data_IF_280367303325
#
_entry.id   IF_280367303325
#
_cell.length_a   1.000
_cell.length_b   1.000
_cell.length_c   1.000
_cell.angle_alpha   90.00
_cell.angle_beta   90.00
_cell.angle_gamma   90.00
#
_symmetry.space_group_name_H-M   'P 1'
#
loop_
_entity.id
_entity.type
_entity.pdbx_description
1 polymer ?
#
# COMPACT_ATOMS: atom_id res chain seq x y z
N UNK A 1 -10.23 71.81 -6.04
CA UNK A 1 -12.00 71.99 -6.53
C UNK A 1 -12.38 70.70 -5.83
N UNK A 2 -12.71 71.16 -4.67
CA UNK A 2 -14.56 71.08 -3.48
C UNK A 2 -14.82 69.19 -3.94
N UNK A 3 -14.82 68.22 -2.78
CA UNK A 3 -15.42 68.34 -2.11
C UNK A 3 -16.40 67.16 -2.71
N UNK A 4 -16.75 65.77 -0.98
CA UNK A 4 -17.10 66.16 0.42
C UNK A 4 -17.95 64.78 0.54
N UNK A 5 -17.48 63.93 1.63
CA UNK A 5 -17.36 63.87 2.79
C UNK A 5 -17.68 62.75 3.71
N UNK A 6 -16.72 62.56 4.69
CA UNK A 6 -17.08 62.13 6.18
C UNK A 6 -18.33 62.44 6.88
N UNK A 7 -19.37 61.70 7.43
CA UNK A 7 -19.02 60.93 9.01
C UNK A 7 -20.01 59.76 9.87
N UNK A 8 -19.28 59.97 10.95
CA UNK A 8 -19.42 58.54 11.82
C UNK A 8 -20.35 59.77 12.64
N UNK A 9 -21.82 59.27 13.62
CA UNK A 9 -21.70 59.17 15.03
C UNK A 9 -22.69 58.23 15.51
N UNK A 10 -22.66 57.89 16.67
CA UNK A 10 -23.03 56.95 17.33
C UNK A 10 -24.28 57.65 18.16
N UNK A 11 -24.82 56.84 19.16
CA UNK A 11 -25.64 56.77 20.62
C UNK A 11 -26.86 56.72 20.97
N UNK A 12 -27.16 55.44 21.99
CA UNK A 12 -28.05 55.84 22.91
C UNK A 12 -29.44 55.44 23.06
N UNK A 13 -29.98 54.64 23.84
CA UNK A 13 -31.63 54.33 24.22
C UNK A 13 -32.25 52.96 24.68
N UNK A 14 -31.88 52.51 26.16
CA UNK A 14 -32.35 51.78 26.59
C UNK A 14 -33.61 51.62 27.09
N UNK A 15 -34.77 50.30 27.17
CA UNK A 15 -35.50 50.09 27.94
C UNK A 15 -36.18 48.60 28.20
N UNK A 16 -36.84 48.08 29.14
CA UNK A 16 -36.59 46.78 29.78
C UNK A 16 -38.42 47.07 29.55
N UNK A 17 -39.51 45.90 29.79
CA UNK A 17 -40.45 45.33 30.33
C UNK A 17 -40.93 44.16 29.76
N UNK A 18 -41.06 43.23 30.43
CA UNK A 18 -41.62 42.37 31.16
C UNK A 18 -43.36 41.53 29.84
N UNK A 19 -43.09 40.65 29.24
CA UNK A 19 -44.42 40.13 29.14
C UNK A 19 -44.96 38.28 28.41
N UNK A 20 -44.84 37.88 30.35
CA UNK A 20 -45.48 36.37 30.28
C UNK A 20 -46.30 35.88 29.01
N UNK A 21 -46.54 34.52 28.27
CA UNK A 21 -47.75 33.81 28.60
C UNK A 21 -47.39 32.02 27.96
N UNK A 22 -47.26 30.97 28.85
CA UNK A 22 -47.78 29.52 27.98
C UNK A 22 -47.24 29.01 26.99
N UNK A 23 -46.65 27.94 26.62
CA UNK A 23 -46.97 26.64 26.15
C UNK A 23 -47.54 25.70 26.42
N UNK A 24 -48.09 25.01 25.21
CA UNK A 24 -48.24 23.26 26.30
C UNK A 24 -46.98 22.31 25.19
N UNK A 25 -46.59 21.85 25.95
CA UNK A 25 -47.16 20.14 26.76
C UNK A 25 -46.67 19.08 25.83
N UNK A 26 -45.83 18.39 26.44
CA UNK A 26 -45.55 16.90 25.42
C UNK A 26 -46.94 15.59 25.55
N UNK A 27 -47.35 14.53 24.65
CA UNK A 27 -47.93 13.64 25.22
C UNK A 27 -46.91 12.21 24.50
N UNK A 28 -46.90 11.34 25.95
CA UNK A 28 -46.46 9.98 25.29
C UNK A 28 -47.54 9.15 25.03
N UNK A 29 -46.77 7.98 24.34
CA UNK A 29 -47.38 6.50 24.37
C UNK A 29 -47.49 6.14 23.30
N UNK A 30 -47.39 4.27 22.87
CA UNK A 30 -46.84 3.42 23.67
C UNK A 30 -45.84 2.69 22.90
N UNK A 31 -45.12 1.97 23.16
CA UNK A 31 -44.42 0.41 22.88
C UNK A 31 -44.72 -0.30 22.39
N UNK A 32 -44.00 -0.64 21.34
CA UNK A 32 -44.62 -2.39 20.67
C UNK A 32 -42.98 -2.29 19.62
N UNK A 33 -42.69 -3.83 19.74
CA UNK A 33 -41.38 -4.55 19.40
C UNK A 33 -40.44 -4.86 18.65
N UNK A 34 -39.34 -4.86 18.95
CA UNK A 34 -38.16 -5.35 18.55
C UNK A 34 -37.90 -5.52 16.72
N UNK A 35 -36.84 -4.69 16.27
CA UNK A 35 -36.42 -4.52 14.83
C UNK A 35 -34.54 -4.73 14.94
N UNK A 36 -34.14 -5.41 15.49
CA UNK A 36 -32.60 -5.13 15.63
C UNK A 36 -31.81 -4.72 14.28
N UNK A 37 -31.78 -3.48 14.27
CA UNK A 37 -30.82 -3.27 13.38
C UNK A 37 -29.42 -3.22 14.16
N UNK A 38 -28.42 -4.18 13.69
CA UNK A 38 -27.21 -4.62 14.27
C UNK A 38 -26.19 -2.89 13.60
N UNK A 39 -26.56 -1.87 13.87
CA UNK A 39 -25.01 -0.92 14.09
C UNK A 39 -24.11 -1.56 14.09
N UNK A 40 -23.48 -1.60 12.95
CA UNK A 40 -21.64 -2.09 13.87
C UNK A 40 -21.13 -0.75 13.99
N UNK A 41 -20.75 -0.79 15.68
CA UNK A 41 -19.62 -0.51 16.07
C UNK A 41 -18.75 -0.22 15.04
N UNK A 42 -18.15 0.98 14.25
CA UNK A 42 -17.11 1.78 14.21
C UNK A 42 -16.22 1.56 15.54
N UNK A 43 -15.35 1.04 15.67
CA UNK A 43 -14.99 1.13 16.95
C UNK A 43 -13.83 2.42 16.94
N UNK A 44 -14.05 3.46 17.14
CA UNK A 44 -13.85 5.40 17.72
C UNK A 44 -12.19 4.37 17.92
N UNK A 45 -11.21 4.59 16.59
CA UNK A 45 -9.79 4.67 17.29
C UNK A 45 -9.05 6.22 17.66
N UNK A 46 -9.88 6.30 18.62
CA UNK A 46 -8.83 7.52 19.62
C UNK A 46 -8.26 7.05 20.91
N UNK A 47 -7.10 7.11 21.19
CA UNK A 47 -6.44 7.18 22.70
C UNK A 47 -5.20 6.44 22.94
N UNK A 48 -4.17 6.16 21.85
CA UNK A 48 -3.04 5.79 22.43
C UNK A 48 -2.07 7.04 21.82
N UNK A 49 -1.20 7.94 22.52
CA UNK A 49 -1.32 8.71 22.06
C UNK A 49 0.55 8.47 21.59
N UNK A 50 1.16 7.43 21.48
CA UNK A 50 2.41 6.89 20.93
C UNK A 50 2.30 5.61 20.58
N UNK A 51 2.63 5.14 19.24
CA UNK A 51 2.98 3.45 19.42
C UNK A 51 4.24 2.97 20.53
N UNK A 52 3.73 1.68 20.43
CA UNK A 52 5.06 1.10 21.75
C UNK A 52 5.31 -0.45 20.62
N UNK A 53 6.68 -0.22 20.43
CA UNK A 53 7.16 -1.70 20.20
C UNK A 53 8.57 -2.12 21.27
N UNK A 54 8.18 -3.39 21.58
CA UNK A 54 8.79 -4.54 21.97
C UNK A 54 10.06 -5.35 21.04
N UNK A 55 11.25 -5.03 21.22
CA UNK A 55 12.25 -5.71 20.42
C UNK A 55 12.53 -7.05 21.55
N UNK A 56 12.38 -8.26 21.27
CA UNK A 56 12.99 -9.28 21.05
C UNK A 56 13.61 -9.55 20.29
N UNK A 57 14.93 -9.96 20.87
CA UNK A 57 16.72 -10.70 20.48
C UNK A 57 16.86 -11.88 20.99
N UNK A 58 16.14 -12.42 21.66
CA UNK A 58 17.30 -14.09 22.35
C UNK A 58 17.15 -14.97 21.40
N UNK A 59 18.14 -15.30 21.75
CA UNK A 59 19.06 -16.41 20.57
C UNK A 59 19.34 -17.67 21.42
N UNK A 60 19.20 -18.64 21.16
CA UNK A 60 19.73 -20.38 21.34
C UNK A 60 20.29 -21.00 20.43
N UNK A 61 20.86 -20.21 19.36
CA UNK A 61 21.72 -20.91 18.06
C UNK A 61 22.77 -19.69 17.84
N UNK A 62 23.00 -18.97 17.08
CA UNK A 62 23.97 -18.27 16.43
C UNK A 62 23.72 -16.82 16.94
N UNK A 63 23.91 -16.26 17.31
CA UNK A 63 24.70 -14.78 18.06
C UNK A 63 25.03 -13.92 17.60
N UNK A 64 23.96 -12.71 16.35
CA UNK A 64 24.66 -11.97 15.32
C UNK A 64 25.02 -10.80 16.05
N UNK A 65 26.05 -10.22 15.96
CA UNK A 65 27.31 -8.77 16.78
C UNK A 65 26.46 -7.68 16.53
N UNK A 66 25.15 -7.53 15.54
CA UNK A 66 25.02 -6.59 14.81
C UNK A 66 23.39 -6.56 15.63
N UNK A 67 23.23 -7.10 16.57
CA UNK A 67 22.26 -7.06 17.62
C UNK A 67 21.91 -5.98 18.47
N UNK A 68 22.93 -5.32 19.20
CA UNK A 68 23.19 -4.18 19.92
C UNK A 68 23.06 -2.71 19.06
N UNK A 69 23.51 -2.53 17.54
CA UNK A 69 23.15 -1.54 16.71
C UNK A 69 22.00 -1.98 16.27
N UNK A 70 21.40 -2.69 16.14
CA UNK A 70 19.79 -3.23 15.71
C UNK A 70 18.93 -2.42 16.92
N UNK A 71 18.70 -3.16 17.78
CA UNK A 71 18.29 -2.29 19.16
C UNK A 71 18.60 -0.67 19.17
N UNK A 72 19.76 -0.21 19.00
CA UNK A 72 19.67 1.17 19.03
C UNK A 72 18.73 1.95 18.19
N UNK A 73 19.11 1.59 16.52
CA UNK A 73 18.59 1.99 15.20
C UNK A 73 16.83 1.73 15.59
N UNK A 74 16.37 0.86 15.74
CA UNK A 74 14.61 0.92 16.30
C UNK A 74 14.66 1.38 16.95
N UNK A 75 15.32 1.55 18.56
CA UNK A 75 15.44 2.84 19.50
C UNK A 75 15.52 4.47 18.90
N UNK A 76 16.07 4.71 17.97
CA UNK A 76 16.18 5.82 17.41
C UNK A 76 15.25 6.56 16.38
N UNK A 77 14.48 5.31 15.54
CA UNK A 77 13.44 5.35 14.63
C UNK A 77 12.22 5.91 15.88
N UNK A 78 12.00 4.87 16.81
CA UNK A 78 10.97 5.28 17.46
C UNK A 78 10.86 6.69 18.32
N UNK A 79 12.13 7.52 19.09
CA UNK A 79 12.39 8.48 19.49
C UNK A 79 11.82 9.06 17.99
N UNK A 80 12.32 9.11 16.98
CA UNK A 80 12.50 10.25 16.07
C UNK A 80 10.83 10.61 15.59
N UNK A 81 10.30 9.40 15.76
CA UNK A 81 8.76 9.05 14.79
C UNK A 81 7.16 9.06 16.16
N UNK A 82 7.66 9.35 17.04
CA UNK A 82 6.40 9.36 18.09
C UNK A 82 6.03 8.00 18.44
N UNK A 83 7.15 6.74 18.55
CA UNK A 83 6.20 5.71 19.35
C UNK A 83 7.78 4.88 20.44
N UNK A 84 7.48 4.33 21.15
CA UNK A 84 8.17 3.85 23.02
C UNK A 84 9.41 2.31 22.04
N UNK A 85 10.27 2.57 22.30
CA UNK A 85 10.74 0.89 22.10
C UNK A 85 11.49 0.48 23.33
N UNK A 86 10.83 -0.83 24.08
CA UNK A 86 11.13 -1.38 24.93
C UNK A 86 12.31 -2.67 24.11
N UNK A 87 13.31 -3.14 24.90
CA UNK A 87 14.16 -4.25 24.51
C UNK A 87 14.36 -5.11 25.56
N UNK A 88 14.24 -6.54 25.30
CA UNK A 88 14.49 -7.60 25.54
C UNK A 88 14.91 -8.68 25.53
N UNK A 89 15.77 -9.84 26.14
CA UNK A 89 15.70 -11.14 25.73
C UNK A 89 15.24 -11.89 26.59
N UNK A 90 14.71 -11.82 27.40
CA UNK A 90 13.71 -12.33 28.41
C UNK A 90 12.05 -12.81 27.63
N UNK A 91 12.67 -14.43 27.47
CA UNK A 91 11.25 -15.11 26.88
C UNK A 91 9.91 -15.03 27.94
N UNK A 92 9.97 -14.42 29.34
CA UNK A 92 9.25 -14.21 30.53
C UNK A 92 8.27 -12.86 29.97
N UNK A 93 8.88 -11.90 29.01
CA UNK A 93 7.85 -10.90 28.24
C UNK A 93 7.15 -11.35 27.65
N UNK A 94 6.85 -12.88 27.01
CA UNK A 94 5.59 -13.13 26.51
C UNK A 94 4.70 -14.12 26.66
N UNK A 95 4.10 -12.54 28.02
CA UNK A 95 2.47 -12.95 28.27
C UNK A 95 1.44 -12.17 27.94
N UNK A 96 0.40 -12.85 27.62
CA UNK A 96 -0.88 -11.66 26.72
C UNK A 96 -0.68 -10.46 27.44
N UNK A 97 -0.74 -10.40 28.92
CA UNK A 97 -0.62 -9.11 30.02
C UNK A 97 0.29 -8.05 29.36
N UNK A 98 1.34 -8.31 29.38
CA UNK A 98 2.56 -8.19 28.65
C UNK A 98 2.32 -7.47 27.81
N UNK A 99 2.31 -8.59 26.60
CA UNK A 99 2.19 -8.17 25.05
C UNK A 99 1.10 -6.97 24.74
N UNK A 100 -0.13 -7.08 25.23
CA UNK A 100 -1.34 -6.30 25.19
C UNK A 100 -1.14 -4.96 25.37
N UNK A 101 0.30 -4.47 26.02
CA UNK A 101 1.01 -3.31 26.15
C UNK A 101 1.73 -3.01 24.52
N UNK A 102 1.59 -3.48 24.17
CA UNK A 102 2.27 -3.45 22.25
C UNK A 102 1.59 -3.27 21.14
N UNK A 103 2.02 -2.51 20.27
CA UNK A 103 1.39 -2.31 18.76
C UNK A 103 2.46 -3.08 18.15
N UNK A 104 3.34 -3.56 17.88
CA UNK A 104 4.52 -4.31 17.34
C UNK A 104 5.74 -5.33 18.12
N UNK A 105 5.50 -6.37 17.75
CA UNK A 105 6.85 -7.04 18.75
C UNK A 105 8.16 -7.40 17.47
N UNK A 106 9.31 -6.65 17.17
CA UNK A 106 10.11 -7.14 16.31
C UNK A 106 10.96 -8.35 17.24
N UNK A 107 11.17 -9.37 16.14
CA UNK A 107 12.18 -10.55 16.48
C UNK A 107 13.26 -10.05 15.32
N UNK A 108 14.26 -9.59 16.62
CA UNK A 108 15.17 -8.90 15.71
C UNK A 108 16.27 -9.66 15.55
N UNK A 109 17.30 -10.54 14.96
CA UNK A 109 17.89 -11.73 14.68
C UNK A 109 17.56 -12.86 15.93
N UNK A 110 16.86 -13.22 16.09
CA UNK A 110 16.39 -14.44 17.10
C UNK A 110 17.06 -15.99 16.42
N UNK A 111 17.32 -16.81 17.21
CA UNK A 111 17.78 -18.10 16.25
C UNK A 111 17.67 -19.22 17.44
N UNK A 112 17.11 -20.08 16.65
CA UNK A 112 16.60 -21.36 17.29
C UNK A 112 15.71 -21.43 18.33
N UNK A 113 14.99 -22.41 19.07
CA UNK A 113 13.74 -22.38 20.14
C UNK A 113 13.74 -21.47 21.09
N UNK A 114 13.15 -20.43 21.25
CA UNK A 114 13.19 -19.54 21.94
C UNK A 114 12.30 -18.91 22.93
N UNK A 115 11.20 -19.39 22.88
CA UNK A 115 10.24 -19.39 23.26
C UNK A 115 9.61 -20.63 23.61
N UNK A 116 8.79 -21.08 25.27
CA UNK A 116 8.22 -22.45 25.19
C UNK A 116 6.44 -21.95 24.96
N UNK A 117 6.10 -23.35 25.11
CA UNK A 117 4.98 -23.74 25.03
C UNK A 117 3.51 -22.54 25.35
N UNK A 118 4.04 -21.99 26.19
CA UNK A 118 2.98 -21.12 27.24
C UNK A 118 3.12 -19.70 26.51
N UNK A 119 4.62 -19.39 26.30
CA UNK A 119 5.17 -18.02 25.67
C UNK A 119 4.16 -18.35 24.09
N UNK A 120 4.67 -19.25 23.51
CA UNK A 120 4.05 -19.67 22.25
C UNK A 120 2.60 -18.97 22.00
N UNK A 121 1.93 -19.69 22.92
CA UNK A 121 0.16 -19.93 23.23
C UNK A 121 -0.06 -18.23 23.41
N UNK A 122 0.71 -17.65 24.20
CA UNK A 122 0.49 -16.22 24.38
C UNK A 122 1.21 -14.95 23.28
N UNK A 123 1.62 -15.78 22.37
CA UNK A 123 2.19 -15.06 21.40
C UNK A 123 1.00 -15.06 19.81
N UNK A 124 0.60 -16.63 20.12
CA UNK A 124 -0.15 -16.42 18.96
C UNK A 124 -1.88 -15.70 18.92
N UNK A 125 -1.92 -15.39 20.14
CA UNK A 125 -2.87 -14.78 20.66
C UNK A 125 -2.80 -13.17 20.61
N UNK A 126 -1.66 -13.16 20.72
CA UNK A 126 -1.19 -11.61 20.58
C UNK A 126 -1.71 -10.92 19.06
N UNK A 127 -1.08 -12.01 18.07
CA UNK A 127 -1.26 -12.26 16.84
C UNK A 127 -2.64 -12.32 16.30
N UNK A 128 -3.24 -12.63 16.88
CA UNK A 128 -4.69 -12.94 16.50
C UNK A 128 -5.73 -11.88 16.75
N UNK A 129 -5.36 -11.09 17.43
CA UNK A 129 -6.15 -9.85 18.52
C UNK A 129 -5.56 -8.65 17.65
N UNK A 130 -4.65 -8.76 16.08
CA UNK A 130 -4.67 -7.68 15.59
C UNK A 130 -2.83 -6.77 15.94
N UNK A 131 -2.26 -7.59 16.71
CA UNK A 131 -0.70 -7.32 17.18
C UNK A 131 0.32 -7.61 15.91
N UNK A 132 0.90 -6.30 15.19
CA UNK A 132 2.10 -6.61 14.97
C UNK A 132 3.36 -6.96 14.70
N UNK A 133 4.10 -7.47 13.96
CA UNK A 133 5.35 -8.48 14.19
C UNK A 133 6.34 -8.24 12.67
N UNK A 134 7.43 -7.86 13.03
CA UNK A 134 8.14 -7.44 12.27
C UNK A 134 9.50 -8.94 12.44
N UNK A 135 9.86 -9.39 11.64
CA UNK A 135 11.26 -10.29 11.43
C UNK A 135 12.41 -9.20 10.82
N UNK A 136 13.27 -9.35 11.78
CA UNK A 136 14.85 -9.03 11.17
C UNK A 136 15.42 -10.35 10.71
N UNK A 137 16.19 -10.58 9.69
CA UNK A 137 17.55 -11.25 9.53
C UNK A 137 16.94 -12.55 9.99
N UNK A 138 18.11 -12.88 11.20
CA UNK A 138 17.97 -14.44 11.58
C UNK A 138 16.56 -15.11 12.34
N UNK A 139 15.38 -13.75 12.31
CA UNK A 139 14.27 -13.91 12.25
C UNK A 139 13.69 -15.48 11.86
N UNK A 140 14.02 -15.32 10.73
CA UNK A 140 13.84 -16.86 10.09
C UNK A 140 14.37 -17.99 10.47
N UNK A 141 15.31 -18.31 11.22
CA UNK A 141 16.15 -19.10 11.27
C UNK A 141 16.00 -19.58 13.12
N UNK A 142 14.59 -19.14 13.40
CA UNK A 142 13.30 -19.22 14.66
C UNK A 142 12.57 -20.52 14.73
N UNK A 143 12.27 -20.96 15.89
CA UNK A 143 11.13 -21.68 16.01
C UNK A 143 10.96 -22.60 15.24
N UNK A 144 11.62 -23.29 14.46
CA UNK A 144 11.37 -24.47 13.28
C UNK A 144 10.65 -25.59 13.30
N UNK A 145 9.87 -26.03 14.51
CA UNK A 145 9.10 -26.97 14.54
C UNK A 145 7.66 -26.59 15.43
N UNK A 146 7.44 -25.11 15.43
CA UNK A 146 6.02 -24.00 15.95
C UNK A 146 5.42 -23.67 14.20
N UNK A 147 5.03 -24.46 13.55
CA UNK A 147 4.19 -24.20 12.41
C UNK A 147 3.67 -22.55 12.31
N UNK A 148 3.16 -22.29 13.34
CA UNK A 148 2.12 -21.03 13.51
C UNK A 148 2.93 -19.84 13.09
N UNK A 149 4.78 -20.07 13.88
CA UNK A 149 5.40 -19.10 13.50
C UNK A 149 6.06 -19.32 12.27
N UNK A 150 6.37 -20.32 11.39
CA UNK A 150 6.57 -20.42 10.48
C UNK A 150 5.36 -19.83 9.09
N UNK A 151 4.73 -19.96 9.45
CA UNK A 151 3.44 -19.01 8.71
C UNK A 151 3.68 -17.59 9.21
N UNK A 152 3.31 -17.28 10.18
CA UNK A 152 3.90 -15.48 10.67
C UNK A 152 5.10 -15.10 10.33
N UNK A 153 6.14 -15.77 9.97
CA UNK A 153 7.60 -14.95 9.24
C UNK A 153 7.64 -15.36 7.71
N UNK A 154 6.56 -16.37 7.75
CA UNK A 154 6.24 -16.76 6.03
C UNK A 154 7.78 -17.93 5.19
N UNK A 155 8.64 -17.99 5.38
CA UNK A 155 9.81 -18.58 4.76
C UNK A 155 10.95 -18.48 6.17
N UNK A 156 11.56 -20.19 6.35
CA UNK A 156 12.26 -20.55 7.90
C UNK A 156 13.50 -20.56 6.77
N UNK A 157 14.53 -19.94 7.45
CA UNK A 157 15.87 -20.44 6.74
C UNK A 157 16.53 -21.66 6.65
N UNK A 158 17.54 -21.71 5.15
CA UNK A 158 17.81 -22.77 4.88
C UNK A 158 19.27 -22.86 4.67
N UNK A 159 20.34 -22.17 3.93
CA UNK A 159 21.31 -21.99 4.12
C UNK A 159 21.36 -19.93 3.56
N UNK A 160 23.04 -19.20 3.68
CA UNK A 160 23.65 -18.57 3.29
C UNK A 160 25.00 -18.88 2.39
N UNK A 161 25.41 -18.02 1.69
CA UNK A 161 26.77 -17.73 1.56
C UNK A 161 27.69 -16.96 1.97
N UNK A 162 29.06 -16.56 2.14
CA UNK A 162 29.48 -15.17 1.89
C UNK A 162 28.76 -14.25 2.49
N UNK A 163 29.12 -13.37 3.58
CA UNK A 163 28.75 -11.07 3.42
C UNK A 163 29.29 -11.31 2.15
N UNK A 164 28.32 -10.76 1.19
CA UNK A 164 29.12 -10.25 -0.23
C UNK A 164 27.97 -9.24 -0.73
N UNK A 165 28.27 -8.47 -1.58
CA UNK A 165 27.51 -7.50 -2.34
C UNK A 165 26.26 -8.30 -3.09
N UNK A 166 25.00 -7.76 -3.57
CA UNK A 166 24.24 -8.17 -3.83
C UNK A 166 23.38 -7.15 -4.60
N UNK A 167 22.63 -7.06 -5.77
CA UNK A 167 21.50 -6.53 -5.91
C UNK A 167 20.41 -6.82 -5.35
N UNK A 168 19.51 -6.25 -5.21
CA UNK A 168 18.20 -6.24 -4.73
C UNK A 168 17.77 -5.92 -5.68
N UNK A 169 16.18 -6.08 -6.41
CA UNK A 169 15.13 -5.93 -7.46
C UNK A 169 14.05 -5.28 -5.93
N UNK A 170 13.47 -4.10 -5.84
CA UNK A 170 12.40 -3.71 -5.30
C UNK A 170 11.55 -3.94 -6.70
N UNK A 171 9.92 -4.83 -5.92
CA UNK A 171 8.84 -5.12 -6.72
C UNK A 171 7.59 -4.61 -6.44
N UNK A 172 7.45 -3.85 -5.13
CA UNK A 172 6.25 -2.94 -4.75
C UNK A 172 6.99 -1.35 -3.99
N UNK A 173 6.86 -0.56 -4.91
CA UNK A 173 6.87 0.77 -4.27
C UNK A 173 5.62 1.73 -3.55
N UNK A 174 4.63 0.49 -3.45
CA UNK A 174 3.37 1.05 -2.67
C UNK A 174 3.96 0.62 -1.30
N UNK A 175 4.51 -0.21 -0.71
CA UNK A 175 5.08 -0.15 0.81
C UNK A 175 5.22 0.60 1.37
N UNK A 176 5.14 0.96 2.26
CA UNK A 176 6.37 2.32 3.06
C UNK A 176 7.80 2.37 3.22
N UNK A 177 7.67 0.04 3.50
CA UNK A 177 9.48 -0.45 3.62
C UNK A 177 10.07 0.01 2.38
N UNK A 178 9.39 -0.03 1.12
CA UNK A 178 10.39 0.08 -0.03
C UNK A 178 9.80 1.50 -1.14
N UNK A 179 8.80 2.20 -0.62
CA UNK A 179 8.66 3.82 -1.72
C UNK A 179 9.93 4.39 -1.99
N UNK A 180 10.28 4.65 -0.93
CA UNK A 180 11.84 5.31 -1.12
C UNK A 180 12.64 4.76 -1.86
N UNK A 181 12.61 3.67 -2.17
CA UNK A 181 13.74 2.50 -2.48
C UNK A 181 13.77 2.96 -4.03
N UNK A 182 15.39 2.79 -4.59
CA UNK A 182 15.68 2.95 -6.05
C UNK A 182 14.86 1.26 -6.62
N UNK A 183 14.73 1.31 -7.66
CA UNK A 183 14.05 0.05 -8.33
C UNK A 183 15.21 -1.38 -8.35
N UNK A 184 16.67 -0.95 -8.19
CA UNK A 184 17.44 -1.52 -8.01
C UNK A 184 19.05 -1.04 -7.02
N UNK A 185 18.73 -1.96 -6.00
CA UNK A 185 19.52 -1.79 -4.83
C UNK A 185 20.22 -2.78 -4.44
N UNK A 186 21.69 -1.96 -4.91
CA UNK A 186 23.08 -2.49 -4.43
C UNK A 186 23.41 -2.86 -3.12
N UNK A 187 23.45 -3.41 -2.61
CA UNK A 187 23.76 -3.69 -1.01
C UNK A 187 24.94 -5.16 -0.56
N UNK A 188 25.69 -4.60 0.67
CA UNK A 188 26.35 -6.28 1.05
C UNK A 188 25.92 -6.68 2.05
N UNK A 189 25.44 -7.78 2.37
CA UNK A 189 24.93 -8.35 3.75
C UNK A 189 25.53 -9.81 3.14
N UNK A 190 24.88 -10.53 4.74
CA UNK A 190 24.45 -11.85 4.44
C UNK A 190 22.78 -12.14 3.85
N UNK A 191 22.94 -13.41 2.69
CA UNK A 191 21.77 -13.67 2.11
C UNK A 191 21.85 -14.58 2.00
N UNK A 192 20.39 -14.71 3.04
CA UNK A 192 19.70 -16.39 3.07
C UNK A 192 19.02 -16.95 1.97
N UNK A 193 19.10 -17.88 1.68
CA UNK A 193 18.16 -18.92 0.86
C UNK A 193 17.26 -19.53 2.02
N UNK A 194 15.86 -19.83 1.63
CA UNK A 194 14.89 -20.24 2.46
C UNK A 194 14.34 -21.38 2.21
N UNK A 195 13.75 -22.56 2.92
CA UNK A 195 13.18 -23.81 3.02
C UNK A 195 11.99 -23.68 2.28
N UNK A 196 11.50 -22.75 1.48
CA UNK A 196 10.75 -22.61 1.14
C UNK A 196 10.19 -20.83 0.09
N UNK A 197 9.88 -21.01 -1.09
CA UNK A 197 9.37 -19.78 -1.60
C UNK A 197 8.82 -19.03 -0.57
N UNK A 198 8.12 -17.57 -0.04
CA UNK A 198 6.99 -17.05 0.07
C UNK A 198 5.87 -16.61 -0.74
N UNK A 199 6.29 -16.17 -1.93
CA UNK A 199 5.74 -15.39 -2.80
C UNK A 199 4.21 -16.12 -2.98
N UNK A 200 4.02 -17.60 -2.70
CA UNK A 200 2.22 -17.77 -2.86
C UNK A 200 1.20 -17.03 -1.81
N UNK A 201 2.16 -16.90 -0.32
CA UNK A 201 1.26 -16.38 0.45
C UNK A 201 1.57 -15.05 1.21
N UNK A 202 2.72 -14.74 0.81
CA UNK A 202 2.62 -13.54 1.39
C UNK A 202 2.68 -11.95 0.14
N UNK A 203 2.90 -10.97 0.43
CA UNK A 203 2.95 -10.01 -0.28
C UNK A 203 4.94 -9.59 -0.55
N UNK A 204 5.34 -10.23 -1.87
CA UNK A 204 6.56 -9.92 -1.88
C UNK A 204 6.86 -8.14 -2.01
N UNK A 205 7.79 -8.08 -1.58
CA UNK A 205 8.15 -6.26 -1.98
C UNK A 205 9.42 -5.92 -2.80
N UNK A 206 10.36 -7.44 -1.87
CA UNK A 206 11.74 -7.03 -2.80
C UNK A 206 12.14 -8.80 -3.23
N UNK A 207 13.09 -8.64 -3.93
CA UNK A 207 14.19 -9.66 -4.40
C UNK A 207 15.45 -9.82 -4.59
N UNK A 208 16.59 -10.90 -4.14
CA UNK A 208 17.62 -10.85 -5.17
C UNK A 208 17.43 -10.74 -6.15
N UNK A 209 18.30 -10.57 -7.22
CA UNK A 209 19.36 -10.30 -8.06
C UNK A 209 20.11 -12.11 -8.23
N UNK A 210 19.60 -13.03 -8.29
CA UNK A 210 20.62 -14.33 -8.37
C UNK A 210 21.99 -14.25 -8.90
N UNK A 211 21.84 -13.55 -10.38
CA UNK A 211 22.78 -13.08 -11.37
C UNK A 211 23.69 -12.38 -10.77
N UNK A 212 23.20 -11.21 -9.93
CA UNK A 212 24.47 -10.15 -9.09
C UNK A 212 24.83 -10.54 -7.90
N UNK A 213 25.24 -11.89 -7.53
CA UNK A 213 26.20 -12.62 -6.34
C UNK A 213 25.89 -14.57 -6.50
N UNK A 214 26.84 -15.06 -5.62
CA UNK A 214 26.91 -16.49 -5.83
C UNK A 214 26.66 -16.91 -4.55
N UNK A 215 25.95 -18.35 -4.55
CA UNK A 215 25.40 -19.29 -3.41
C UNK A 215 23.78 -19.32 -3.56
N UNK A 216 23.03 -18.20 -4.20
CA UNK A 216 21.88 -18.62 -4.17
C UNK A 216 21.13 -19.85 -4.39
N UNK A 217 19.89 -19.90 -4.15
CA UNK A 217 20.19 -21.47 -4.35
C UNK A 217 18.17 -21.37 -4.63
N UNK A 218 17.43 -20.21 -4.63
CA UNK A 218 15.99 -20.41 -4.96
C UNK A 218 15.62 -20.45 -6.21
N UNK A 219 16.34 -20.38 -6.94
CA UNK A 219 15.84 -20.73 -8.56
C UNK A 219 14.81 -19.98 -9.38
N UNK A 220 16.45 -18.31 -9.18
CA UNK A 220 15.72 -17.07 -9.81
C UNK A 220 14.28 -16.45 -8.72
N UNK A 221 13.70 -16.94 -8.11
CA UNK A 221 12.79 -16.27 -7.53
C UNK A 221 13.15 -16.22 -6.25
N UNK A 222 13.91 -14.91 -5.40
CA UNK A 222 14.56 -15.05 -4.09
C UNK A 222 14.07 -13.88 -3.36
N UNK A 223 12.58 -14.08 -3.25
CA UNK A 223 12.17 -12.77 -2.31
C UNK A 223 12.98 -12.67 -0.74
N UNK A 224 13.27 -11.46 -0.45
CA UNK A 224 13.96 -11.47 0.49
C UNK A 224 13.50 -10.54 1.23
N UNK A 225 12.02 -9.37 1.39
CA UNK A 225 11.36 -8.62 2.12
C UNK A 225 9.75 -8.69 1.93
N UNK A 226 9.19 -9.14 2.38
CA UNK A 226 7.55 -9.08 2.18
C UNK A 226 6.82 -8.94 3.53
N UNK A 227 5.32 -8.63 3.65
CA UNK A 227 4.70 -8.37 4.47
C UNK A 227 3.84 -9.69 3.71
N UNK A 228 2.39 -9.77 5.30
CA UNK A 228 0.91 -10.35 4.82
C UNK A 228 0.45 -10.08 6.49
N UNK A 229 -1.12 -9.69 6.44
CA UNK A 229 -1.69 -9.93 7.56
C UNK A 229 -1.85 -11.68 7.84
N UNK A 230 -1.72 -12.28 8.58
CA UNK A 230 -1.35 -13.45 9.15
C UNK A 230 -2.43 -13.62 10.00
N UNK A 231 -3.14 -14.08 10.33
CA UNK A 231 -4.35 -14.66 11.08
C UNK A 231 -4.83 -13.25 12.12
N UNK A 232 -5.34 -12.66 11.41
CA UNK A 232 -5.82 -10.79 12.15
C UNK A 232 -4.44 -9.97 12.27
N UNK A 233 -3.07 -10.08 12.48
CA UNK A 233 -2.27 -9.70 12.69
C UNK A 233 -1.45 -9.08 11.58
N UNK A 234 -0.76 -7.87 11.59
CA UNK A 234 0.16 -7.84 10.71
C UNK A 234 1.67 -8.20 10.63
N UNK A 235 2.07 -9.03 9.81
CA UNK A 235 3.11 -9.79 9.28
C UNK A 235 4.48 -9.16 8.34
N UNK A 236 5.58 -8.41 9.02
CA UNK A 236 6.56 -7.70 8.00
C UNK A 236 7.68 -8.10 8.20
N UNK A 237 8.46 -9.11 7.10
CA UNK A 237 9.95 -9.79 7.27
C UNK A 237 10.58 -8.83 6.28
N UNK A 238 12.14 -8.71 6.92
CA UNK A 238 12.98 -8.49 5.50
C UNK A 238 13.93 -9.29 6.25
N UNK A 239 15.14 -9.82 5.13
CA UNK A 239 16.22 -10.29 5.31
C UNK A 239 17.48 -9.50 5.53
N UNK A 240 17.47 -8.19 5.16
CA UNK A 240 18.57 -7.23 5.12
C UNK A 240 18.86 -7.58 7.31
N UNK A 241 19.90 -6.90 7.46
CA UNK A 241 20.25 -6.41 8.50
C UNK A 241 21.48 -7.84 9.48
N UNK A 242 22.27 -8.32 8.49
CA UNK A 242 22.86 -9.32 8.96
C UNK A 242 24.21 -8.68 9.88
N UNK A 243 24.65 -7.28 8.28
CA UNK A 243 25.77 -6.52 9.04
C UNK A 243 25.18 -5.20 10.31
N UNK A 244 26.72 -4.81 10.87
CA UNK A 244 26.12 -3.56 11.76
C UNK A 244 26.41 -2.57 10.79
N UNK A 245 26.92 -2.39 9.82
CA UNK A 245 26.82 -1.50 9.03
C UNK A 245 25.52 -0.65 8.11
N UNK A 246 24.55 -2.13 8.25
CA UNK A 246 23.09 -1.77 7.58
C UNK A 246 22.34 -0.87 8.50
N UNK A 247 22.66 -1.29 10.02
CA UNK A 247 21.83 0.00 10.90
C UNK A 247 22.01 1.43 11.04
N UNK A 248 23.61 1.41 10.23
CA UNK A 248 24.06 3.12 10.14
C UNK A 248 23.63 3.19 8.65
N UNK A 249 23.06 2.51 7.78
CA UNK A 249 23.05 3.28 6.56
C UNK A 249 21.66 3.56 6.47
N UNK A 250 20.98 5.21 5.70
CA UNK A 250 20.20 5.48 5.76
C UNK A 250 18.53 4.67 4.80
N UNK A 251 18.99 4.22 3.99
CA UNK A 251 18.29 3.33 3.01
C UNK A 251 17.07 2.15 3.85
N UNK A 252 18.46 1.42 4.68
CA UNK A 252 17.75 0.58 5.43
C UNK A 252 16.86 0.93 6.56
N UNK A 253 17.45 2.21 7.34
CA UNK A 253 16.26 2.69 8.55
C UNK A 253 15.68 2.94 8.12
N UNK A 254 15.38 3.78 6.82
CA UNK A 254 13.99 4.01 6.55
C UNK A 254 13.55 2.71 6.13
N UNK A 255 13.81 1.97 5.83
CA UNK A 255 13.33 0.47 4.83
C UNK A 255 12.35 0.19 6.65
N UNK A 256 13.50 -0.20 7.49
CA UNK A 256 12.92 -0.50 8.62
C UNK A 256 12.18 0.37 9.62
N UNK A 257 12.02 1.86 9.30
CA UNK A 257 10.93 2.52 9.41
C UNK A 257 9.41 2.05 8.87
N UNK A 258 9.46 1.97 7.85
CA UNK A 258 8.30 1.61 6.78
C UNK A 258 7.67 0.50 7.42
N UNK A 259 8.42 -0.48 7.52
CA UNK A 259 8.00 -2.07 8.01
C UNK A 259 7.45 -1.66 9.58
N UNK A 260 7.93 -1.00 10.26
CA UNK A 260 7.49 -0.42 11.81
C UNK A 260 6.40 -0.17 11.97
N UNK A 261 6.22 1.36 11.09
CA UNK A 261 5.26 2.09 10.96
C UNK A 261 3.82 1.53 10.91
N UNK A 262 4.05 0.58 9.59
CA UNK A 262 2.83 -0.41 8.73
C UNK A 262 2.77 -1.42 9.99
N UNK A 263 3.38 -2.21 10.53
CA UNK A 263 3.10 -2.95 11.44
C UNK A 263 2.25 -2.50 12.84
N UNK A 264 2.56 -1.40 13.05
CA UNK A 264 2.27 -0.48 14.41
C UNK A 264 0.62 -0.55 13.56
N UNK A 265 0.29 0.20 12.77
CA UNK A 265 -0.69 0.63 12.08
C UNK A 265 -0.88 2.13 12.08
N UNK A 266 0.35 2.66 12.16
CA UNK A 266 0.87 4.15 11.35
C UNK A 266 0.86 4.16 10.30
N UNK A 267 0.53 3.35 9.28
CA UNK A 267 0.95 3.66 7.84
C UNK A 267 -0.22 2.20 7.15
N UNK A 268 -1.03 2.53 6.16
CA UNK A 268 -1.29 2.22 5.58
C UNK A 268 -0.62 0.89 4.27
N UNK A 269 -0.89 -0.45 3.68
CA UNK A 269 -0.13 -0.95 2.66
C UNK A 269 -0.76 -1.80 2.36
N UNK A 270 -1.04 -2.23 1.44
CA UNK A 270 -1.79 -3.89 0.72
C UNK A 270 -0.61 -4.96 0.62
N UNK A 271 -1.13 -5.50 1.58
CA UNK A 271 -0.37 -6.87 2.13
C UNK A 271 -0.93 -7.95 1.52
N UNK A 272 -1.95 -8.17 0.55
CA UNK A 272 -2.56 -9.17 -0.37
C UNK A 272 -1.52 -9.96 -1.19
N UNK A 273 -1.14 -11.26 -1.11
CA UNK A 273 -0.43 -11.67 -2.09
C UNK A 273 -0.82 -11.54 -3.09
N UNK A 274 0.08 -11.55 -4.14
CA UNK A 274 -0.20 -10.64 -5.97
C UNK A 274 0.15 -11.99 -6.20
N UNK A 275 -0.70 -13.22 -6.32
CA UNK A 275 -0.86 -14.15 -7.43
C UNK A 275 -1.53 -14.22 -8.73
N UNK A 276 -1.29 -14.23 -9.80
CA UNK A 276 -2.38 -14.54 -10.84
C UNK A 276 -2.57 -13.16 -11.31
N UNK A 277 -1.62 -12.61 -11.56
CA UNK A 277 -1.45 -11.41 -12.44
C UNK A 277 -0.44 -11.84 -13.81
N UNK A 278 -0.73 -11.07 -14.76
CA UNK A 278 0.09 -11.66 -15.74
C UNK A 278 0.60 -10.21 -16.35
N UNK A 279 1.96 -10.19 -17.05
CA UNK A 279 2.40 -9.03 -17.41
C UNK A 279 1.45 -8.04 -18.87
N UNK A 280 0.79 -7.26 -18.87
CA UNK A 280 0.86 -6.88 -19.82
C UNK A 280 1.75 -5.81 -20.95
N UNK A 281 2.75 -5.43 -20.13
CA UNK A 281 3.72 -4.55 -20.30
C UNK A 281 4.85 -4.36 -18.93
N UNK A 282 6.02 -5.33 -20.11
CA UNK A 282 7.21 -5.69 -18.88
C UNK A 282 8.56 -4.78 -19.20
N UNK A 283 8.33 -3.63 -19.71
CA UNK A 283 9.42 -2.78 -19.92
C UNK A 283 10.06 -3.38 -20.99
N UNK A 284 10.16 -4.17 -21.92
CA UNK A 284 10.00 -4.64 -23.48
C UNK A 284 9.60 -3.66 -24.54
N UNK A 285 10.00 -3.88 -25.43
CA UNK A 285 9.59 -3.31 -26.65
C UNK A 285 8.33 -4.27 -27.28
N UNK A 286 9.12 -5.71 -27.00
CA UNK A 286 8.47 -6.92 -27.52
C UNK A 286 7.08 -7.08 -26.50
N UNK A 287 7.02 -6.78 -25.41
CA UNK A 287 5.48 -7.05 -24.67
C UNK A 287 4.38 -5.41 -25.02
N UNK A 288 4.64 -4.25 -25.99
CA UNK A 288 4.87 -3.29 -26.92
C UNK A 288 3.69 -4.22 -27.80
N UNK A 289 4.52 -5.06 -28.59
CA UNK A 289 3.72 -6.10 -29.69
C UNK A 289 2.51 -6.17 -29.57
N UNK A 290 1.47 -6.08 -28.69
CA UNK A 290 0.12 -6.15 -28.39
C UNK A 290 -0.78 -4.53 -27.73
N UNK A 291 -0.08 -3.82 -28.07
CA UNK A 291 -0.62 -2.60 -27.86
C UNK A 291 -0.63 -1.34 -28.98
N UNK A 292 -1.46 -0.86 -28.62
CA UNK A 292 -1.99 0.03 -30.16
C UNK A 292 -2.12 1.71 -29.81
N UNK A 293 -2.02 2.25 -30.27
CA UNK A 293 -1.62 3.91 -30.25
C UNK A 293 -3.00 4.62 -30.91
N UNK A 294 -3.70 5.09 -30.72
CA UNK A 294 -5.19 5.87 -31.45
C UNK A 294 -4.40 7.68 -31.26
N UNK A 295 -4.61 8.61 -31.85
CA UNK A 295 -4.80 9.57 -31.81
C UNK A 295 -2.68 10.16 -31.96
N UNK A 296 -2.74 12.07 -32.14
CA UNK A 296 -1.46 12.36 -32.46
C UNK A 296 -0.18 11.79 -31.40
N UNK A 297 -0.71 11.52 -30.30
CA UNK A 297 -0.24 11.45 -28.88
C UNK A 297 0.68 10.33 -28.88
N UNK A 298 1.71 9.85 -28.21
CA UNK A 298 2.55 8.51 -28.24
C UNK A 298 3.31 8.62 -26.80
N UNK A 299 4.25 7.61 -26.31
CA UNK A 299 5.18 7.19 -25.84
C UNK A 299 6.36 6.60 -26.25
N UNK A 300 7.53 7.26 -25.53
CA UNK A 300 8.75 7.08 -25.59
C UNK A 300 8.87 5.71 -24.73
N UNK A 301 9.71 4.83 -25.01
CA UNK A 301 10.12 3.52 -24.03
C UNK A 301 11.84 3.83 -23.49
N UNK A 302 12.06 4.53 -22.52
CA UNK A 302 13.15 4.59 -21.90
C UNK A 302 14.05 3.30 -21.70
N UNK A 303 15.38 3.54 -21.59
CA UNK A 303 16.45 2.25 -21.10
C UNK A 303 15.99 1.48 -19.54
N UNK A 304 15.57 2.38 -19.16
CA UNK A 304 15.03 1.79 -17.68
C UNK A 304 13.78 1.03 -17.48
N UNK A 305 12.92 0.39 -19.24
CA UNK A 305 11.79 0.17 -19.40
C UNK A 305 10.72 0.70 -19.25
N UNK A 306 10.28 2.16 -18.69
CA UNK A 306 9.15 3.28 -18.24
C UNK A 306 8.78 3.50 -20.03
N UNK A 307 7.09 3.73 -19.74
CA UNK A 307 7.52 4.42 -20.96
C UNK A 307 6.55 5.93 -20.78
N UNK A 308 7.07 6.89 -21.23
CA UNK A 308 6.49 8.53 -21.06
C UNK A 308 5.86 9.14 -21.92
N UNK A 309 4.74 9.64 -21.89
CA UNK A 309 3.70 10.31 -22.23
C UNK A 309 4.29 11.84 -23.27
N UNK A 310 4.10 11.79 -24.61
CA UNK A 310 4.79 12.88 -25.46
C UNK A 310 3.64 13.26 -26.35
N UNK A 311 3.81 14.60 -26.92
CA UNK A 311 3.28 15.27 -27.89
C UNK A 311 1.42 15.14 -27.71
N UNK A 312 0.51 15.57 -28.62
CA UNK A 312 -0.79 15.88 -27.99
C UNK A 312 -1.65 14.63 -27.53
N UNK A 313 -2.98 15.09 -27.41
CA UNK A 313 -4.13 13.34 -27.47
C UNK A 313 -3.45 12.36 -27.69
N UNK A 314 -3.85 11.44 -27.09
CA UNK A 314 -3.52 9.88 -27.26
C UNK A 314 -3.84 8.79 -26.38
N UNK A 315 -3.91 7.77 -26.81
CA UNK A 315 -3.99 6.37 -26.71
C UNK A 315 -3.05 5.56 -26.41
N UNK A 316 -2.75 4.88 -25.84
CA UNK A 316 -2.22 3.50 -25.77
C UNK A 316 -2.92 2.62 -24.94
N UNK A 317 -3.05 1.75 -25.93
CA UNK A 317 -4.36 0.86 -25.29
C UNK A 317 -4.25 -0.56 -25.54
N UNK A 318 -4.32 -1.40 -24.93
CA UNK A 318 -4.20 -2.90 -25.27
C UNK A 318 -4.84 -3.65 -26.23
N UNK A 319 -4.43 -4.16 -27.17
CA UNK A 319 -5.14 -4.58 -28.66
C UNK A 319 -5.56 -5.73 -28.56
N UNK A 320 -4.90 -6.79 -27.56
CA UNK A 320 -4.57 -7.66 -27.71
C UNK A 320 -6.46 -8.74 -27.58
N UNK A 321 -6.91 -7.94 -26.40
CA UNK A 321 -8.27 -8.42 -25.67
C UNK A 321 -8.98 -7.41 -25.16
N UNK A 322 -10.01 -7.95 -25.22
CA UNK A 322 -10.86 -7.24 -23.84
C UNK A 322 -10.96 -7.96 -22.66
N UNK A 323 -11.75 -7.36 -21.54
CA UNK A 323 -11.56 -7.92 -20.38
C UNK A 323 -12.82 -7.76 -19.63
N UNK A 324 -13.58 -8.70 -19.16
CA UNK A 324 -15.00 -8.46 -18.18
C UNK A 324 -14.85 -8.17 -16.83
N UNK A 325 -14.04 -9.11 -16.24
CA UNK A 325 -13.57 -9.13 -14.79
C UNK A 325 -12.43 -9.36 -14.05
N UNK A 326 -11.47 -8.06 -13.57
CA UNK A 326 -10.14 -7.98 -13.87
C UNK A 326 -10.05 -7.06 -12.45
N UNK A 327 -8.48 -7.70 -12.06
CA UNK A 327 -7.75 -6.60 -11.03
C UNK A 327 -6.66 -5.99 -12.89
N UNK A 328 -6.52 -4.44 -12.59
CA UNK A 328 -5.48 -4.28 -13.22
C UNK A 328 -4.63 -3.16 -12.56
N UNK A 329 -3.20 -3.75 -12.11
CA UNK A 329 -2.40 -2.98 -11.41
C UNK A 329 -0.94 -2.33 -12.51
N UNK A 330 -0.66 -0.91 -12.06
CA UNK A 330 0.28 -0.51 -12.84
C UNK A 330 0.96 0.75 -11.96
N UNK A 331 2.05 1.03 -12.08
CA UNK A 331 2.91 2.15 -11.76
C UNK A 331 2.73 3.27 -12.52
N UNK A 332 2.67 4.39 -11.86
CA UNK A 332 2.60 5.90 -12.82
C UNK A 332 3.47 6.81 -11.91
N UNK A 333 3.66 7.75 -12.76
CA UNK A 333 4.69 9.24 -12.50
C UNK A 333 4.33 10.35 -13.10
N UNK A 334 4.00 11.55 -12.20
CA UNK A 334 4.41 12.54 -12.87
C UNK A 334 5.70 13.28 -12.79
N UNK A 335 6.13 13.75 -14.17
CA UNK A 335 7.60 14.32 -14.50
C UNK A 335 7.52 15.93 -13.78
N UNK A 336 6.44 16.75 -13.88
CA UNK A 336 6.53 17.53 -13.29
C UNK A 336 6.76 18.03 -12.12
N UNK A 337 7.34 19.28 -11.64
CA UNK A 337 7.51 19.07 -10.36
C UNK A 337 6.23 19.93 -9.92
N UNK A 338 5.64 20.63 -10.72
CA UNK A 338 4.32 21.82 -10.67
C UNK A 338 2.77 20.68 -10.06
N UNK A 339 3.48 19.35 -10.12
CA UNK A 339 2.70 18.25 -9.92
C UNK A 339 1.08 18.44 -10.87
N UNK A 340 1.05 18.94 -11.96
CA UNK A 340 0.17 19.54 -12.41
C UNK A 340 -0.34 19.34 -13.98
N UNK A 341 0.95 17.92 -14.14
CA UNK A 341 0.73 17.09 -15.55
C UNK A 341 -0.90 16.05 -15.52
N UNK A 342 -1.25 16.21 -16.27
CA UNK A 342 -2.81 15.72 -16.99
C UNK A 342 -2.41 14.29 -17.51
N UNK A 343 -2.64 12.91 -17.32
CA UNK A 343 -3.51 11.77 -17.64
C UNK A 343 -4.48 11.23 -16.81
N UNK A 344 -4.70 10.19 -17.74
CA UNK A 344 -5.06 8.88 -17.04
C UNK A 344 -4.97 7.26 -17.65
N UNK A 345 -5.60 6.79 -16.73
CA UNK A 345 -6.25 4.96 -16.91
C UNK A 345 -7.35 5.05 -17.34
N UNK A 346 -7.54 4.15 -18.51
CA UNK A 346 -8.88 3.95 -18.98
C UNK A 346 -9.04 2.55 -19.15
N UNK A 347 -10.84 2.13 -18.87
CA UNK A 347 -11.35 1.34 -18.58
C UNK A 347 -12.35 0.56 -19.46
N UNK A 348 -13.06 -0.51 -19.94
CA UNK A 348 -14.32 -0.48 -20.10
C UNK A 348 -14.53 0.15 -21.79
N UNK A 349 -13.87 0.57 -22.29
CA UNK A 349 -14.43 1.35 -23.67
C UNK A 349 -13.89 0.28 -25.01
N UNK A 350 -14.66 0.61 -26.37
CA UNK A 350 -14.52 -0.18 -27.34
C UNK A 350 -13.04 -0.01 -27.76
N UNK A 351 -12.77 -0.65 -28.66
CA UNK A 351 -11.48 -0.97 -29.50
C UNK A 351 -11.60 0.28 -30.70
N UNK A 352 -10.66 1.22 -30.61
CA UNK A 352 -10.88 2.07 -31.81
C UNK A 352 -9.52 2.80 -32.06
N UNK A 353 -9.46 3.05 -33.05
CA UNK A 353 -8.38 4.24 -33.50
C UNK A 353 -8.56 5.94 -33.17
N UNK A 354 -9.71 5.65 -32.83
CA UNK A 354 -9.75 7.01 -32.58
C UNK A 354 -9.39 7.49 -30.77
N UNK A 355 -8.84 8.68 -30.66
CA UNK A 355 -8.36 8.56 -29.07
C UNK A 355 -9.51 8.97 -28.03
N UNK A 356 -11.13 9.63 -28.82
CA UNK A 356 -12.14 9.98 -27.92
C UNK A 356 -12.77 8.88 -28.03
N UNK A 357 -13.00 7.50 -28.47
CA UNK A 357 -13.58 6.75 -28.24
C UNK A 357 -13.48 5.97 -26.91
N UNK A 358 -12.07 5.98 -26.25
CA UNK A 358 -12.25 5.89 -24.87
C UNK A 358 -12.75 6.82 -23.75
N UNK A 359 -12.52 7.80 -24.10
CA UNK A 359 -12.92 9.04 -23.51
C UNK A 359 -14.69 9.34 -23.13
N UNK A 360 -15.42 8.71 -24.65
CA UNK A 360 -16.80 8.80 -24.77
C UNK A 360 -17.59 7.71 -24.69
N UNK A 361 -16.77 6.53 -24.15
CA UNK A 361 -17.51 5.41 -24.27
C UNK A 361 -17.22 4.48 -23.08
N UNK A 362 -15.94 5.10 -22.67
CA UNK A 362 -15.20 4.20 -21.10
C UNK A 362 -15.16 5.25 -19.76
N UNK A 363 -14.31 4.45 -18.35
CA UNK A 363 -13.94 5.83 -17.56
C UNK A 363 -12.96 5.92 -17.46
N UNK A 364 -12.20 7.07 -16.92
CA UNK A 364 -11.35 7.44 -16.63
C UNK A 364 -10.82 7.53 -15.36
N UNK A 365 -9.73 6.80 -15.20
CA UNK A 365 -8.81 7.12 -13.63
C UNK A 365 -7.93 7.88 -13.33
N UNK A 366 -8.66 9.10 -13.02
CA UNK A 366 -7.85 10.38 -13.20
C UNK A 366 -6.44 10.55 -12.82
N UNK A 367 -5.47 11.11 -12.97
CA UNK A 367 -4.06 11.67 -12.72
C UNK A 367 -3.84 12.80 -13.10
N UNK A 368 -4.05 13.61 -11.84
CA UNK A 368 -3.82 15.13 -11.87
C UNK A 368 -4.56 15.63 -10.55
N UNK A 369 -3.66 15.97 -9.39
CA UNK A 369 -4.14 16.04 -7.90
C UNK A 369 -4.39 17.50 -7.97
N UNK A 370 -4.61 18.44 -8.84
CA UNK A 370 -4.70 19.81 -8.50
C UNK A 370 -5.97 20.37 -9.21
N UNK A 371 -7.12 19.24 -9.97
CA UNK A 371 -7.92 20.20 -10.73
C UNK A 371 -8.98 19.63 -9.66
N UNK A 372 -10.47 20.16 -10.03
CA UNK A 372 -10.95 19.85 -9.36
C UNK A 372 -11.59 18.56 -8.19
N UNK A 373 -12.40 18.35 -7.67
CA UNK A 373 -12.75 17.38 -6.42
C UNK A 373 -13.26 15.52 -7.68
N UNK A 374 -13.98 16.46 -8.53
CA UNK A 374 -14.60 15.07 -9.38
C UNK A 374 -14.04 15.09 -10.68
N UNK A 375 -12.83 15.50 -10.74
CA UNK A 375 -11.60 15.38 -11.64
C UNK A 375 -10.26 15.24 -11.18
N UNK A 376 -9.88 15.07 -9.90
CA UNK A 376 -8.66 14.90 -9.39
C UNK A 376 -8.46 13.09 -8.99
N UNK A 377 -6.97 12.71 -8.91
CA UNK A 377 -6.20 11.55 -8.76
C UNK A 377 -7.02 10.94 -8.17
N UNK A 378 -7.81 9.64 -9.03
CA UNK A 378 -8.43 8.46 -8.75
C UNK A 378 -9.50 8.43 -8.43
N UNK A 379 -10.14 9.82 -9.43
CA UNK A 379 -11.69 10.18 -9.29
C UNK A 379 -11.76 9.57 -10.70
N UNK A 380 -13.50 9.02 -10.81
CA UNK A 380 -14.00 8.15 -11.65
C UNK A 380 -14.13 9.45 -12.60
N UNK A 381 -13.78 10.06 -13.80
CA UNK A 381 -13.81 11.93 -14.33
C UNK A 381 -14.88 12.30 -15.01
N UNK A 382 -15.25 12.96 -13.64
CA UNK A 382 -16.30 13.58 -14.36
C UNK A 382 -17.84 12.71 -13.92
N UNK A 383 -17.68 11.61 -13.20
CA UNK A 383 -18.99 10.64 -12.81
C UNK A 383 -18.55 10.56 -11.02
N UNK A 384 -17.43 10.48 -10.35
CA UNK A 384 -17.55 10.33 -9.09
C UNK A 384 -16.13 10.51 -8.78
N UNK A 385 -16.05 11.39 -7.55
CA UNK A 385 -14.58 12.44 -6.60
C UNK A 385 -14.28 10.79 -5.90
N UNK A 386 -12.64 10.87 -5.76
CA UNK A 386 -12.29 10.10 -4.80
C UNK A 386 -12.57 10.90 -3.31
N UNK A 387 -12.38 9.41 -2.35
CA UNK A 387 -12.21 10.18 -1.04
C UNK A 387 -10.42 10.85 -0.66
N UNK A 388 -11.12 12.40 -1.02
CA UNK A 388 -9.58 13.32 -0.96
C UNK A 388 -8.93 13.17 0.26
N UNK A 389 -9.42 12.68 1.48
CA UNK A 389 -8.67 12.90 2.83
C UNK A 389 -7.64 11.30 2.68
N UNK A 390 -8.64 10.38 1.87
CA UNK A 390 -7.44 8.85 1.87
C UNK A 390 -6.59 9.07 0.84
N UNK A 391 -7.01 9.79 -0.77
CA UNK A 391 -5.72 10.28 -1.75
C UNK A 391 -5.13 10.74 -1.05
N UNK A 392 -5.08 11.70 -0.36
CA UNK A 392 -3.98 12.88 0.13
C UNK A 392 -2.59 11.81 1.20
N UNK A 393 -3.45 10.97 1.86
CA UNK A 393 -2.56 10.29 2.75
C UNK A 393 -1.73 9.22 1.80
N UNK A 394 -2.63 8.88 0.94
CA UNK A 394 -1.64 7.90 -0.43
C UNK A 394 -0.96 8.06 -1.06
N UNK A 395 -1.32 9.20 -1.67
CA UNK A 395 -0.49 10.29 -3.00
C UNK A 395 0.86 10.41 -2.71
N UNK A 396 1.41 9.61 -3.53
CA UNK A 396 3.24 10.34 -2.91
C UNK A 396 3.22 11.15 -4.15
N UNK A 397 4.02 12.68 -3.67
CA UNK A 397 4.34 13.75 -4.42
C UNK A 397 4.97 13.76 -6.18
N UNK A 398 4.61 14.41 -6.60
CA UNK A 398 5.42 14.51 -8.21
C UNK A 398 7.17 14.06 -8.13
N UNK A 399 7.53 13.16 -9.02
CA UNK A 399 8.57 12.90 -9.02
C UNK A 399 8.80 11.63 -8.60
N UNK A 400 7.85 10.85 -7.69
CA UNK A 400 7.66 9.54 -6.78
C UNK A 400 6.39 8.66 -7.57
N UNK A 401 7.12 7.33 -7.72
CA UNK A 401 6.16 6.72 -8.49
C UNK A 401 4.63 6.47 -7.56
N UNK A 402 3.65 5.87 -7.82
CA UNK A 402 2.62 5.83 -7.68
C UNK A 402 2.10 4.14 -8.05
N UNK A 403 1.64 4.05 -7.48
CA UNK A 403 0.39 2.78 -7.96
C UNK A 403 -0.62 2.47 -7.76
N UNK A 404 -1.60 2.40 -9.25
CA UNK A 404 -3.07 2.16 -8.73
C UNK A 404 -3.47 0.81 -9.39
N UNK A 405 -4.02 0.32 -8.13
CA UNK A 405 -5.29 -1.14 -8.22
C UNK A 405 -6.26 -0.82 -8.77
N UNK A 406 -6.93 -1.21 -10.17
CA UNK A 406 -8.32 -0.52 -10.68
C UNK A 406 -8.95 -2.28 -10.73
N UNK A 407 -9.55 -2.11 -9.99
CA UNK A 407 -11.16 -3.32 -9.93
C UNK A 407 -12.11 -2.97 -10.43
N UNK A 408 -12.10 -4.04 -11.32
CA UNK A 408 -13.47 -4.45 -12.37
C UNK A 408 -14.34 -5.42 -11.98
N UNK A 409 -15.24 -5.87 -11.75
CA UNK A 409 -16.40 -6.83 -11.54
C UNK A 409 -17.74 -6.55 -11.39
N UNK A 410 -18.45 -6.81 -12.62
CA UNK A 410 -19.60 -6.57 -13.31
C UNK A 410 -19.26 -5.11 -13.96
N UNK A 411 -20.27 -4.37 -13.46
CA UNK A 411 -20.36 -2.88 -13.01
C UNK A 411 -19.81 -1.74 -12.14
N UNK A 412 -19.10 -2.87 -11.25
CA UNK A 412 -17.98 -2.03 -10.26
C UNK A 412 -16.88 -1.82 -10.51
N UNK A 413 -16.51 -0.59 -10.39
CA UNK A 413 -15.03 -0.34 -10.54
C UNK A 413 -14.54 0.35 -9.04
N UNK A 414 -13.04 -0.12 -8.82
CA UNK A 414 -13.18 0.22 -7.43
C UNK A 414 -11.27 0.79 -7.54
N UNK A 415 -10.91 1.68 -7.16
CA UNK A 415 -9.80 2.56 -7.49
C UNK A 415 -8.94 2.27 -5.88
N UNK A 416 -7.99 1.71 -5.83
CA UNK A 416 -6.88 2.00 -5.24
C UNK A 416 -5.50 2.74 -5.46
N UNK A 417 -4.98 3.58 -4.51
CA UNK A 417 -4.17 4.10 -5.11
C UNK A 417 -3.04 4.00 -3.43
N UNK A 418 -1.67 3.30 -3.80
CA UNK A 418 -0.58 3.09 -2.99
C UNK A 418 -1.41 1.91 -1.66
N UNK A 419 -1.99 0.67 -2.66
CA UNK A 419 -3.32 0.07 -1.25
C UNK A 419 -4.53 0.44 -0.75
N UNK A 420 -4.04 1.78 -0.47
CA UNK A 420 -5.05 2.31 0.20
C UNK A 420 -6.59 2.32 -1.13
N UNK A 421 -8.01 2.20 -0.70
CA UNK A 421 -9.04 2.27 -1.44
C UNK A 421 -9.62 3.61 -1.47
N UNK A 422 -9.25 4.56 -2.31
CA UNK A 422 -10.06 5.88 -2.86
C UNK A 422 -11.19 6.06 -3.22
N UNK A 423 -11.88 5.05 -4.46
CA UNK A 423 -13.00 5.09 -4.89
C UNK A 423 -13.97 3.72 -5.24
N UNK A 424 -14.84 3.99 -5.18
CA UNK A 424 -15.89 2.48 -5.29
C UNK A 424 -17.38 2.80 -5.86
N UNK A 425 -16.67 2.93 -7.39
CA UNK A 425 -17.74 3.72 -8.57
C UNK A 425 -18.78 2.11 -8.69
N UNK A 426 -20.21 2.61 -9.34
CA UNK A 426 -21.02 1.17 -9.98
C UNK A 426 -21.45 2.24 -11.30
N UNK A 427 -21.48 1.88 -12.12
CA UNK A 427 -21.69 2.34 -13.22
C UNK A 427 -23.35 1.62 -13.20
N UNK A 428 -24.09 2.81 -14.26
CA UNK A 428 -25.77 2.88 -13.84
C UNK A 428 -25.66 2.98 -15.60
N UNK A 429 -24.51 3.55 -16.17
CA UNK A 429 -24.78 3.84 -17.80
C UNK A 429 -24.92 2.50 -18.86
N UNK A 430 -25.88 1.86 -19.51
CA UNK A 430 -25.59 1.03 -19.74
C UNK A 430 -24.52 0.51 -21.73
N UNK A 431 -24.20 1.87 -22.10
CA UNK A 431 -23.57 2.70 -23.11
C UNK A 431 -22.02 2.68 -22.60
N UNK A 432 -21.90 2.43 -21.13
CA UNK A 432 -20.35 2.57 -21.09
C UNK A 432 -20.22 0.84 -20.12
N UNK A 433 -21.04 0.17 -20.27
CA UNK A 433 -20.73 -1.04 -19.83
C UNK A 433 -18.98 -1.37 -19.42
N UNK A 434 -19.15 -1.67 -18.25
CA UNK A 434 -17.41 -2.15 -17.63
C UNK A 434 -17.37 -3.82 -18.04
N UNK A 435 -18.76 -4.17 -18.26
CA UNK A 435 -18.43 -5.78 -18.61
C UNK A 435 -17.71 -6.35 -19.65
N UNK A 436 -17.22 -5.37 -20.42
CA UNK A 436 -16.15 -6.28 -21.73
C UNK A 436 -15.74 -4.07 -22.43
N UNK A 437 -14.63 -4.89 -22.65
CA UNK A 437 -13.69 -3.32 -22.80
C UNK A 437 -12.20 -3.61 -22.87
N UNK A 438 -11.92 -2.58 -23.40
CA UNK A 438 -10.36 -2.16 -23.41
C UNK A 438 -9.51 -1.80 -21.85
N UNK A 439 -8.44 -1.72 -21.69
CA UNK A 439 -7.50 -1.15 -21.05
C UNK A 439 -6.63 0.28 -22.02
N UNK A 440 -6.12 1.35 -20.84
CA UNK A 440 -5.18 2.46 -22.14
C UNK A 440 -5.03 3.25 -21.06
N UNK A 441 -3.48 3.77 -21.34
CA UNK A 441 -3.14 4.69 -20.55
C UNK A 441 -3.15 6.00 -21.66
N UNK A 442 -3.33 7.13 -20.96
CA UNK A 442 -3.35 8.29 -21.60
C UNK A 442 -2.41 9.37 -22.45
N UNK A 443 -1.79 9.69 -23.10
CA UNK A 443 -1.28 10.98 -23.28
C UNK A 443 -2.28 12.26 -23.55
N UNK A 444 -1.76 13.69 -22.61
CA UNK A 444 -3.03 14.36 -22.31
C UNK A 444 -2.56 15.28 -23.58
N UNK A 445 -2.04 15.84 -23.09
CA UNK A 445 -1.41 17.43 -23.57
C UNK A 445 -0.20 16.96 -24.19
N UNK A 446 0.59 18.31 -24.53
CA UNK A 446 2.22 18.30 -25.13
C UNK A 446 2.94 18.57 -23.90
N UNK A 447 2.59 19.41 -23.18
CA UNK A 447 3.38 20.52 -21.71
C UNK A 447 3.14 19.19 -20.55
N UNK A 448 2.41 17.86 -20.47
CA UNK A 448 2.00 16.69 -19.64
C UNK A 448 2.99 15.80 -19.96
N UNK A 449 4.01 15.09 -18.52
CA UNK A 449 4.57 14.17 -18.56
C UNK A 449 4.20 13.19 -17.68
N UNK A 450 3.71 12.46 -17.66
CA UNK A 450 3.21 11.24 -17.10
C UNK A 450 4.02 9.92 -17.64
N UNK A 451 4.77 9.45 -16.84
CA UNK A 451 5.54 8.22 -17.05
C UNK A 451 4.59 6.83 -16.39
N UNK A 452 4.88 5.72 -17.51
CA UNK A 452 4.12 4.30 -16.89
C UNK A 452 4.92 3.15 -16.96
N UNK A 453 5.02 1.94 -16.03
CA UNK A 453 5.99 0.70 -16.01
C UNK A 453 4.71 -0.23 -15.37
N UNK A 454 5.38 -1.46 -15.25
CA UNK A 454 4.12 -2.47 -14.66
C UNK A 454 3.40 -3.08 -14.89
N UNK A 455 2.59 -2.65 -15.86
CA UNK A 455 1.32 -2.97 -16.22
C UNK A 455 0.70 -4.24 -16.19
N UNK A 456 -0.15 -4.59 -15.43
CA UNK A 456 -0.18 -6.03 -15.48
C UNK A 456 -1.66 -6.57 -14.84
N UNK A 457 -2.54 -7.47 -15.16
CA UNK A 457 -3.55 -7.47 -15.10
C UNK A 457 -3.83 -9.46 -14.72
N UNK A 458 -4.92 -9.08 -13.38
CA UNK A 458 -5.37 -10.11 -12.59
C UNK A 458 -6.77 -10.72 -13.09
N UNK A 459 -7.01 -11.68 -14.20
CA UNK A 459 -8.39 -12.10 -14.60
C UNK A 459 -8.96 -12.28 -13.25
N UNK A 460 -10.36 -12.12 -12.87
CA UNK A 460 -11.46 -12.31 -11.67
C UNK A 460 -12.02 -13.46 -11.93
N UNK A 461 -12.68 -14.56 -11.05
CA UNK A 461 -13.42 -15.49 -11.55
C UNK A 461 -15.30 -14.58 -11.53
N UNK A 462 -16.12 -14.15 -13.11
CA UNK A 462 -17.58 -14.19 -12.96
C UNK A 462 -18.14 -14.41 -11.84
N UNK A 463 -18.53 -13.02 -10.65
CA UNK A 463 -19.38 -13.74 -10.03
C UNK A 463 -20.66 -14.13 -10.32
N UNK A 464 -20.69 -15.48 -10.38
CA UNK A 464 -22.29 -16.06 -10.12
C UNK A 464 -22.89 -14.93 -9.96
N UNK A 465 -23.87 -14.71 -10.45
CA UNK A 465 -25.22 -13.80 -9.91
C UNK A 465 -25.87 -15.25 -9.18
N UNK A 466 -25.91 -14.58 -7.33
CA UNK A 466 -26.38 -15.60 -6.04
C UNK A 466 -27.63 -15.02 -6.60
N UNK A 467 -28.08 -16.27 -6.83
CA UNK A 467 -29.68 -16.58 -6.57
C UNK A 467 -30.25 -15.65 -5.53
N UNK A 468 -31.14 -14.80 -5.90
CA UNK A 468 -31.75 -13.72 -5.15
C UNK A 468 -32.72 -14.50 -4.16
N UNK A 469 -33.13 -14.70 -2.82
CA UNK A 469 -33.98 -15.14 -1.84
C UNK A 469 -34.68 -13.49 -2.03
#
# INVERSE_FOLDING_TARGET
MRATGRTVTALLGAALLIGCVSGPAASKGPEGPDGQQAESKEADVKGRADGRVLVFSKTAGFRHDSIPEGIAAVKDLGAANGFAVDATENGAAFTSRNLAKYDAVVFLSTTGDVLNAGQQKAFEGYIQRGGGYVGIHAAADTEYDWSFYGGLVGAYFKSHPAIQAARIEVEDHAHPATAHLPESWKRTDEWYDYRSNPRERTHVLASLDESSYTGGTMNGDHPIAWCQNYQGGRAFYTGVGHTKESYADPAVRQHLLGGLRWAIGAAEADCRPENGYRQLFDGTEASLSAWKQAGPGSFTLGDDGTLTSVGGLGMLWYGASGFGSYSLKLDWKMASASGDDNSGVFVGFPASDDPWSAVNNGYEIQIDATDAPDRTTGAVYSFQSADIKKRDRALNPPGEWNTYEIRVEGERLRVYLNGVKINDFTNTDPVRSLRDGHIGIQNHGAEDQVSFRDIRIKELPARSAAQGD
#
